data_IF_368139856551
#
_entry.id   IF_368139856551
#
_cell.length_a   1.000
_cell.length_b   1.000
_cell.length_c   1.000
_cell.angle_alpha   90.00
_cell.angle_beta   90.00
_cell.angle_gamma   90.00
#
_symmetry.space_group_name_H-M   'P 1'
#
loop_
_entity.id
_entity.type
_entity.pdbx_description
1 polymer ?
#
# COMPACT_ATOMS: atom_id res chain seq x y z
N UNK A 1 -18.60 -12.61 15.57
CA UNK A 1 -18.13 -11.87 14.24
C UNK A 1 -16.94 -12.53 13.56
N UNK A 2 -16.92 -12.78 12.89
CA UNK A 2 -15.71 -13.49 11.56
C UNK A 2 -14.79 -12.10 12.12
N UNK A 3 -13.48 -12.23 12.19
CA UNK A 3 -12.82 -10.68 12.09
C UNK A 3 -12.53 -10.53 10.56
N UNK A 4 -13.05 -9.45 10.40
CA UNK A 4 -12.56 -8.67 9.00
C UNK A 4 -11.06 -8.87 8.74
N UNK A 5 -10.75 -10.09 8.00
CA UNK A 5 -9.59 -10.76 7.34
C UNK A 5 -9.35 -9.61 6.29
N UNK A 6 -8.56 -8.87 6.60
CA UNK A 6 -7.55 -7.96 5.99
C UNK A 6 -6.92 -9.03 4.85
N UNK A 7 -6.62 -8.94 4.02
CA UNK A 7 -5.72 -9.93 3.35
C UNK A 7 -4.70 -9.03 2.78
N UNK A 8 -3.29 -9.43 3.24
CA UNK A 8 -1.84 -8.92 3.24
C UNK A 8 -1.65 -9.47 1.78
N UNK A 9 -0.87 -7.55 1.38
CA UNK A 9 -0.39 -8.02 0.10
C UNK A 9 1.19 -7.08 0.13
N UNK A 10 1.62 -7.87 -0.27
CA UNK A 10 3.59 -7.34 -0.45
C UNK A 10 3.46 -6.48 -1.65
N UNK A 11 4.30 -5.08 -1.30
CA UNK A 11 4.50 -4.75 -1.76
C UNK A 11 5.92 -4.23 -1.86
N UNK A 12 6.77 -4.96 -3.03
CA UNK A 12 8.03 -5.22 -3.05
C UNK A 12 8.96 -4.28 -2.94
N UNK A 13 8.74 -2.94 -2.75
CA UNK A 13 9.06 -1.77 -2.94
C UNK A 13 9.34 -1.14 -1.72
N UNK A 14 10.46 -0.12 -1.18
CA UNK A 14 9.95 0.33 0.45
C UNK A 14 10.59 1.76 0.00
N UNK A 15 9.95 2.91 -0.06
CA UNK A 15 11.07 4.23 0.24
C UNK A 15 11.18 4.92 1.61
N UNK A 16 11.50 6.26 1.43
CA UNK A 16 12.22 6.78 2.70
C UNK A 16 10.87 7.28 3.24
N UNK A 17 9.87 7.35 2.72
CA UNK A 17 7.98 8.34 3.03
C UNK A 17 7.24 7.07 2.80
N UNK A 18 6.56 6.88 3.73
CA UNK A 18 5.42 6.25 3.47
C UNK A 18 4.32 7.07 3.48
N UNK A 19 4.44 8.28 2.98
CA UNK A 19 2.95 9.20 2.87
C UNK A 19 2.40 9.00 1.86
N UNK A 20 3.53 9.18 0.60
CA UNK A 20 2.32 9.41 -0.89
C UNK A 20 2.17 7.68 -0.27
N UNK A 21 2.42 6.64 -0.27
CA UNK A 21 1.86 4.74 -0.23
C UNK A 21 0.58 5.44 0.36
N UNK A 22 0.60 5.75 1.68
CA UNK A 22 -0.62 5.94 2.34
C UNK A 22 -1.78 6.62 1.15
N UNK A 23 -1.12 7.81 1.24
CA UNK A 23 -2.42 8.31 0.00
C UNK A 23 -3.05 7.76 -1.39
N UNK A 24 -2.17 7.12 -1.62
CA UNK A 24 -2.71 6.43 -2.48
C UNK A 24 -3.84 5.07 -2.25
N UNK A 25 -3.35 4.20 -0.89
CA UNK A 25 -4.15 3.48 -0.14
C UNK A 25 -5.16 4.35 -0.01
N UNK A 26 -5.84 5.32 0.87
CA UNK A 26 -6.65 5.92 1.30
C UNK A 26 -7.43 6.08 0.23
N UNK A 27 -7.33 6.65 -1.14
CA UNK A 27 -7.90 6.59 -2.41
C UNK A 27 -8.47 5.29 -3.06
N UNK A 28 -7.72 4.22 -2.51
CA UNK A 28 -8.33 3.05 -3.02
C UNK A 28 -9.53 2.32 -2.34
N UNK A 29 -9.09 2.05 -0.66
CA UNK A 29 -9.47 1.75 0.23
C UNK A 29 -10.66 2.96 1.09
N UNK A 30 -9.99 3.41 1.14
CA UNK A 30 -10.77 5.10 2.27
C UNK A 30 -9.66 4.77 3.82
N UNK A 31 -9.57 5.56 4.32
CA UNK A 31 -9.13 5.91 5.66
C UNK A 31 -9.39 4.97 6.67
N UNK A 32 -8.61 4.13 7.10
CA UNK A 32 -8.74 3.15 8.22
C UNK A 32 -8.98 1.75 7.85
N UNK A 33 -9.55 1.50 6.48
CA UNK A 33 -10.10 0.27 6.13
C UNK A 33 -8.75 -0.70 5.15
N UNK A 34 -7.39 -0.26 5.59
CA UNK A 34 -6.12 -0.59 5.31
C UNK A 34 -4.94 -0.14 6.53
N UNK A 35 -3.92 -1.32 6.46
CA UNK A 35 -3.13 -1.28 7.42
C UNK A 35 -1.73 -1.25 6.15
N UNK A 36 -0.80 0.03 6.65
CA UNK A 36 0.55 -0.11 6.23
C UNK A 36 1.88 -0.56 6.94
N UNK A 37 2.23 -1.55 6.96
CA UNK A 37 3.37 -1.41 7.65
C UNK A 37 4.51 -2.02 6.97
N UNK A 38 6.13 -1.77 7.29
CA UNK A 38 7.73 -1.78 6.60
C UNK A 38 7.79 -3.07 6.97
N UNK A 39 8.28 -3.77 6.67
CA UNK A 39 9.36 -4.66 7.06
C UNK A 39 10.34 -5.44 6.02
N UNK A 40 11.08 -5.10 6.45
CA UNK A 40 12.85 -5.92 5.52
C UNK A 40 12.65 -4.87 4.05
N UNK A 41 12.53 -3.61 4.17
CA UNK A 41 12.24 -2.69 2.65
C UNK A 41 11.98 -3.21 1.86
N UNK A 42 10.67 -3.96 2.08
CA UNK A 42 9.18 -3.54 1.68
C UNK A 42 8.25 -3.69 2.63
N UNK A 43 6.90 -2.98 1.79
CA UNK A 43 5.76 -2.75 2.49
C UNK A 43 4.96 -3.70 2.60
N UNK A 44 4.56 -3.98 3.45
CA UNK A 44 3.19 -5.01 3.89
C UNK A 44 1.70 -4.27 4.20
N UNK A 45 1.05 -4.62 2.83
CA UNK A 45 -0.27 -3.86 3.01
C UNK A 45 -1.44 -4.78 3.44
N UNK A 46 -1.94 -4.58 5.08
CA UNK A 46 -3.30 -5.91 4.79
C UNK A 46 -4.15 -4.48 4.81
N UNK A 47 -5.28 -4.83 3.47
CA UNK A 47 -6.45 -4.54 3.13
C UNK A 47 -7.78 -5.63 2.92
N UNK A 48 -9.07 -4.71 2.71
CA UNK A 48 -10.07 -5.73 2.85
C UNK A 48 -10.10 -6.57 1.20
N UNK A 49 -9.16 -6.31 0.29
CA UNK A 49 -8.91 -6.91 -0.96
C UNK A 49 -7.66 -7.23 -1.67
N UNK A 50 -7.00 -7.89 -1.82
CA UNK A 50 -5.89 -8.14 -2.68
C UNK A 50 -5.63 -7.04 -2.99
N UNK A 51 -4.18 -6.27 -3.28
CA UNK A 51 -3.98 -5.37 -4.58
C UNK A 51 -3.46 -6.20 -5.76
N UNK A 52 -3.63 -5.64 -6.55
CA UNK A 52 -3.57 -6.67 -7.99
C UNK A 52 -2.33 -6.18 -8.26
N UNK A 53 -1.74 -6.68 -9.83
CA UNK A 53 -0.15 -6.39 -9.56
C UNK A 53 -0.66 -4.51 -10.71
N UNK A 54 -1.44 -4.59 -11.34
CA UNK A 54 -1.89 -3.59 -11.90
C UNK A 54 -1.41 -2.43 -11.49
N UNK A 55 -2.59 -2.26 -9.87
CA UNK A 55 -2.35 -1.35 -8.72
C UNK A 55 -1.55 -1.11 -8.04
N UNK A 56 -0.23 -2.11 -7.78
CA UNK A 56 0.82 -2.15 -7.25
C UNK A 56 1.89 -1.39 -8.38
N UNK A 57 1.69 -1.59 -9.11
CA UNK A 57 2.26 -0.96 -10.16
C UNK A 57 1.51 0.72 -10.70
N UNK A 58 0.44 0.87 -10.32
CA UNK A 58 0.25 2.60 -10.46
C UNK A 58 0.36 3.13 -9.17
N UNK A 59 0.11 2.73 -8.20
CA UNK A 59 0.73 3.19 -7.59
C UNK A 59 2.14 3.36 -7.22
N UNK A 60 3.23 2.09 -7.78
CA UNK A 60 4.33 2.80 -7.70
C UNK A 60 4.92 3.96 -8.68
N UNK A 61 4.18 4.19 -10.16
CA UNK A 61 4.23 4.59 -11.11
C UNK A 61 3.74 6.19 -9.82
N UNK A 62 3.16 6.20 -9.26
CA UNK A 62 2.70 7.75 -8.59
C UNK A 62 3.82 7.79 -7.55
N UNK A 63 3.89 6.92 -6.59
CA UNK A 63 5.00 7.35 -5.92
C UNK A 63 6.38 7.60 -5.93
N UNK A 64 6.64 7.02 -7.15
CA UNK A 64 8.20 7.27 -8.07
C UNK A 64 8.73 8.77 -8.11
N UNK A 65 6.76 9.47 -8.91
CA UNK A 65 7.14 10.76 -9.33
C UNK A 65 6.74 11.52 -8.49
N UNK A 66 6.56 11.43 -6.96
CA UNK A 66 7.28 12.21 -5.77
C UNK A 66 8.70 11.72 -5.40
N UNK A 67 8.95 11.19 -5.67
CA UNK A 67 10.49 10.90 -5.21
C UNK A 67 11.63 11.51 -6.32
N UNK A 68 11.32 12.01 -7.05
CA UNK A 68 11.97 12.06 -8.15
C UNK A 68 12.34 13.47 -8.73
N UNK A 69 12.71 13.87 -7.29
CA UNK A 69 13.38 15.59 -7.44
C UNK A 69 14.76 15.41 -6.36
#
# INVERSE_FOLDING_TARGET
MPPSRLVPSILPWCYNDPDPVAKELDKKFGANQYRLSVKGNQYLVEAPRKLQPGEIRQIHDNVKWHYRE
#
